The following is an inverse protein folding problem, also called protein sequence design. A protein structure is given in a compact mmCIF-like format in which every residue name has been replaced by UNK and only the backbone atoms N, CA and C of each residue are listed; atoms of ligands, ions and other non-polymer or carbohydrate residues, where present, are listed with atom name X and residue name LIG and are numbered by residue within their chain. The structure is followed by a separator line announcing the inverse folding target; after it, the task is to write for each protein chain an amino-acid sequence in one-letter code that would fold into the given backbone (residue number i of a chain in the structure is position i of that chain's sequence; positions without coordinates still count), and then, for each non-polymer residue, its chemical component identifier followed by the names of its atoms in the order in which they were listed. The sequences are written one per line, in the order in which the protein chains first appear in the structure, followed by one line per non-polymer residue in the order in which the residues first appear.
data_IF_477913143663
#
_entry.id   IF_477913143663
#
_cell.length_a   1.000
_cell.length_b   1.000
_cell.length_c   1.000
_cell.angle_alpha   90.00
_cell.angle_beta   90.00
_cell.angle_gamma   90.00
#
_symmetry.space_group_name_H-M   'P 1'
#
loop_
_entity.id
_entity.type
_entity.pdbx_description
1 polymer ?
#
# COMPACT_ATOMS: atom_id res chain seq x y z
N UNK A 1 12.74 6.22 -1.94
CA UNK A 1 13.38 5.86 -0.61
C UNK A 1 14.28 7.85 -0.53
N UNK A 2 14.38 8.29 -1.39
CA UNK A 2 14.50 9.85 -1.35
C UNK A 2 13.46 10.55 -0.72
N UNK A 3 11.91 9.88 -0.81
CA UNK A 3 11.03 11.14 -0.62
C UNK A 3 11.12 10.78 1.06
N UNK A 4 10.69 9.23 1.34
CA UNK A 4 10.98 9.46 3.16
C UNK A 4 12.03 9.55 3.62
N UNK A 5 13.49 9.60 3.14
CA UNK A 5 15.00 10.24 3.85
C UNK A 5 14.06 11.74 3.89
N UNK A 6 13.87 12.46 3.23
CA UNK A 6 13.44 13.78 3.61
C UNK A 6 12.55 14.36 5.03
N UNK A 7 11.82 13.40 4.85
CA UNK A 7 10.89 14.04 5.59
C UNK A 7 11.25 13.22 6.94
N UNK A 8 12.02 11.87 7.26
CA UNK A 8 12.36 11.20 8.35
C UNK A 8 13.86 10.74 8.06
N UNK A 9 14.68 11.59 7.81
CA UNK A 9 16.18 10.75 7.38
C UNK A 9 16.66 9.75 8.59
N UNK A 10 15.91 9.33 9.56
CA UNK A 10 16.35 8.25 10.60
C UNK A 10 15.66 6.84 10.49
N UNK A 11 14.76 6.94 9.81
CA UNK A 11 13.57 6.07 9.57
C UNK A 11 14.08 5.26 8.50
N UNK A 12 14.90 5.60 7.63
CA UNK A 12 15.53 4.99 5.75
C UNK A 12 16.73 5.48 5.62
N UNK A 13 17.32 4.07 5.31
CA UNK A 13 18.57 4.46 4.92
C UNK A 13 18.94 5.62 3.72
N UNK A 14 19.84 6.49 4.09
CA UNK A 14 19.96 7.13 3.34
C UNK A 14 20.69 7.47 1.84
N UNK A 15 19.46 7.35 0.88
CA UNK A 15 19.53 6.98 -0.67
C UNK A 15 20.83 8.19 -1.53
N UNK A 16 22.18 7.25 -1.55
CA UNK A 16 23.10 8.17 -2.49
C UNK A 16 23.06 8.17 -3.65
N UNK A 17 22.98 7.09 -4.39
CA UNK A 17 23.13 7.29 -6.09
C UNK A 17 22.12 6.07 -6.54
N UNK A 18 21.50 6.28 -7.84
CA UNK A 18 21.14 5.12 -8.57
C UNK A 18 22.29 4.93 -10.01
N UNK A 19 22.02 4.11 -11.29
CA UNK A 19 22.55 4.48 -12.24
C UNK A 19 22.21 3.22 -13.15
N UNK A 20 22.65 3.04 -14.37
CA UNK A 20 22.68 2.13 -15.36
C UNK A 20 24.11 2.35 -15.34
N UNK A 21 24.70 0.80 -15.43
CA UNK A 21 25.75 0.00 -15.86
C UNK A 21 26.33 0.47 -17.37
N UNK A 22 27.32 1.66 -17.82
CA UNK A 22 27.98 1.78 -18.73
C UNK A 22 28.26 0.43 -19.86
N UNK A 23 29.10 -0.64 -19.39
CA UNK A 23 28.78 -1.63 -20.23
C UNK A 23 27.85 -2.66 -20.04
N UNK A 24 26.78 -2.35 -19.70
CA UNK A 24 25.59 -3.28 -19.48
C UNK A 24 24.27 -2.73 -19.06
N UNK A 25 23.81 -2.18 -20.70
CA UNK A 25 22.67 -1.29 -20.45
C UNK A 25 21.36 -1.68 -19.56
N UNK A 26 21.21 -3.27 -19.50
CA UNK A 26 20.33 -3.69 -19.03
C UNK A 26 20.25 -3.91 -16.98
N UNK A 27 21.61 -3.68 -17.04
CA UNK A 27 21.98 -4.00 -15.32
C UNK A 27 22.00 -2.40 -14.66
N UNK A 28 21.57 -2.16 -13.32
CA UNK A 28 21.12 -0.70 -12.66
C UNK A 28 21.55 -1.15 -11.50
N UNK A 29 21.75 -0.15 -10.82
CA UNK A 29 22.42 -0.22 -9.57
C UNK A 29 21.60 0.81 -8.76
N UNK A 30 21.50 0.49 -7.47
CA UNK A 30 21.40 1.45 -6.61
C UNK A 30 22.43 1.58 -5.22
N UNK A 31 22.64 2.70 -4.75
CA UNK A 31 23.34 3.16 -3.45
C UNK A 31 22.90 3.46 -2.40
N UNK A 32 23.03 3.20 -1.46
CA UNK A 32 22.41 3.61 -0.02
C UNK A 32 23.33 3.75 1.01
N UNK A 33 23.19 4.68 2.12
CA UNK A 33 24.25 4.52 3.18
C UNK A 33 23.74 2.77 3.79
N UNK A 34 24.84 2.17 4.27
CA UNK A 34 25.11 1.22 5.19
C UNK A 34 23.92 1.31 6.16
N UNK A 35 23.10 0.67 6.90
CA UNK A 35 23.05 0.53 8.46
C UNK A 35 23.12 -1.15 8.73
N UNK A 36 23.43 -1.14 10.31
CA UNK A 36 23.82 -2.24 10.89
C UNK A 36 22.31 -3.06 11.10
N UNK A 37 21.31 -3.59 10.58
CA UNK A 37 20.11 -3.87 11.12
C UNK A 37 20.26 -4.70 12.35
N UNK A 38 19.55 -5.13 13.22
CA UNK A 38 19.11 -6.47 13.77
C UNK A 38 17.80 -7.33 12.83
N UNK A 39 17.78 -8.47 12.83
CA UNK A 39 16.54 -9.36 12.42
C UNK A 39 15.51 -9.47 13.14
N UNK A 40 15.32 -8.57 13.79
CA UNK A 40 14.21 -7.83 15.39
C UNK A 40 13.06 -6.98 14.37
N UNK A 41 11.78 -7.42 14.78
CA UNK A 41 10.62 -6.62 14.87
C UNK A 41 10.74 -5.74 15.45
N UNK A 42 10.44 -4.14 15.49
CA UNK A 42 10.51 -3.08 16.56
C UNK A 42 9.64 -3.45 17.62
N UNK A 43 9.63 -3.04 18.51
CA UNK A 43 8.40 -2.42 19.65
C UNK A 43 6.91 -2.07 18.61
N UNK A 44 5.62 -2.31 18.79
CA UNK A 44 4.55 -1.70 18.34
C UNK A 44 4.80 -0.26 18.56
N UNK A 45 4.62 -0.39 19.46
CA UNK A 45 4.84 1.43 20.19
C UNK A 45 5.62 2.41 18.96
N UNK A 46 7.22 1.81 19.38
CA UNK A 46 8.41 2.68 18.38
C UNK A 46 7.82 2.58 17.31
N UNK A 47 7.58 1.90 16.47
CA UNK A 47 7.34 1.15 14.96
C UNK A 47 6.17 2.37 15.05
N UNK A 48 5.28 2.17 15.90
CA UNK A 48 4.07 3.20 15.50
C UNK A 48 4.26 4.61 15.32
N UNK A 49 5.23 4.84 16.33
CA UNK A 49 5.68 6.35 16.21
C UNK A 49 6.21 6.73 15.01
N UNK A 50 7.12 6.39 14.55
CA UNK A 50 7.93 6.74 13.30
C UNK A 50 7.02 6.60 12.32
N UNK A 51 5.84 5.68 11.91
CA UNK A 51 5.32 5.55 10.93
C UNK A 51 4.58 6.34 10.47
N UNK A 52 3.65 6.59 12.09
CA UNK A 52 2.74 7.64 12.09
C UNK A 52 2.98 9.11 12.08
N UNK A 53 4.30 9.46 12.25
CA UNK A 53 4.84 10.72 12.06
C UNK A 53 5.06 10.73 10.03
N UNK A 54 5.83 9.84 9.77
CA UNK A 54 5.74 9.70 8.46
C UNK A 54 4.76 10.56 7.40
N UNK A 55 4.00 9.03 8.10
CA UNK A 55 1.97 9.95 7.45
C UNK A 55 1.86 11.25 7.84
N UNK A 56 1.74 11.77 9.03
CA UNK A 56 1.23 12.97 9.63
C UNK A 56 2.28 13.93 8.54
N UNK A 57 3.61 14.33 8.84
CA UNK A 57 4.20 15.24 8.33
C UNK A 57 4.66 15.15 7.00
N UNK A 58 4.88 14.53 6.03
CA UNK A 58 4.88 14.28 4.60
C UNK A 58 3.97 14.86 4.19
N UNK A 59 3.79 15.70 2.89
CA UNK A 59 2.75 15.74 2.21
C UNK A 59 2.66 16.25 0.49
N UNK A 60 1.82 15.35 -0.11
CA UNK A 60 1.89 15.59 -1.50
C UNK A 60 2.61 16.69 -1.98
N UNK A 61 3.29 17.09 -2.96
CA UNK A 61 3.55 18.58 -3.99
C UNK A 61 3.05 18.90 -4.10
N UNK A 62 1.58 18.54 -4.65
CA UNK A 62 0.99 18.89 -5.62
C UNK A 62 -0.47 18.85 -4.76
N UNK A 63 -0.70 18.18 -3.79
CA UNK A 63 -2.31 18.05 -3.00
C UNK A 63 -2.71 16.64 -3.54
N UNK A 64 -1.84 16.19 -4.38
CA UNK A 64 -2.82 14.95 -5.34
C UNK A 64 -2.64 13.65 -4.73
N UNK A 65 -3.25 13.00 -4.88
CA UNK A 65 -2.62 11.29 -4.80
C UNK A 65 -1.84 10.79 -5.82
N UNK A 66 -0.69 10.00 -6.09
CA UNK A 66 0.52 9.43 -6.77
C UNK A 66 1.81 9.55 -6.39
N UNK A 67 2.50 9.40 -7.49
CA UNK A 67 4.12 9.95 -7.27
C UNK A 67 5.05 10.23 -8.72
N UNK A 68 5.67 11.18 -8.24
CA UNK A 68 6.72 11.87 -9.57
C UNK A 68 7.12 10.54 -10.48
N UNK A 69 7.37 9.43 -10.28
CA UNK A 69 8.09 7.96 -10.80
C UNK A 69 6.84 6.89 -10.34
N UNK A 70 7.44 5.77 -11.67
CA UNK A 70 6.61 4.58 -10.97
C UNK A 70 7.73 4.09 -10.48
N UNK A 71 6.87 3.33 -9.20
CA UNK A 71 7.95 2.13 -8.11
C UNK A 71 7.51 1.26 -8.73
N UNK A 72 8.16 0.22 -8.01
CA UNK A 72 8.00 -1.21 -8.60
C UNK A 72 7.66 -2.01 -6.99
N UNK A 73 6.30 -2.48 -6.74
CA UNK A 73 6.33 -3.59 -6.27
C UNK A 73 6.99 -5.16 -6.48
N UNK A 74 7.63 -5.52 -6.04
CA UNK A 74 8.78 -6.58 -6.61
C UNK A 74 9.00 -6.58 -7.81
N UNK A 75 8.79 -7.19 -9.10
CA UNK A 75 9.22 -7.11 -10.38
C UNK A 75 8.29 -5.99 -11.14
N UNK A 76 7.05 -6.02 -10.69
CA UNK A 76 6.35 -5.75 -10.79
C UNK A 76 5.86 -3.58 -11.33
N UNK A 77 6.29 -2.79 -12.27
CA UNK A 77 5.81 -1.37 -12.22
C UNK A 77 4.60 -0.93 -12.17
N UNK A 78 4.30 -0.16 -10.90
CA UNK A 78 3.04 1.20 -11.12
C UNK A 78 3.21 1.93 -10.88
N UNK A 79 2.75 2.72 -12.47
CA UNK A 79 2.44 3.69 -12.91
C UNK A 79 1.74 4.60 -11.92
N UNK A 80 1.91 5.54 -11.34
CA UNK A 80 1.43 6.05 -10.25
C UNK A 80 0.37 7.28 -10.46
N UNK A 81 0.91 7.94 -11.92
CA UNK A 81 0.36 9.32 -11.95
C UNK A 81 -0.30 10.71 -11.14
N UNK A 82 -1.15 11.36 -11.35
CA UNK A 82 -1.65 11.98 -10.32
C UNK A 82 -3.22 12.14 -10.72
N UNK A 83 -3.83 11.98 -9.43
CA UNK A 83 -5.33 12.08 -9.12
C UNK A 83 -5.86 12.91 -7.95
N UNK A 84 -6.45 13.60 -8.46
CA UNK A 84 -7.20 14.78 -7.32
C UNK A 84 -8.16 14.24 -6.04
N UNK A 85 -8.64 12.94 -6.17
CA UNK A 85 -9.30 12.19 -5.39
C UNK A 85 -8.49 10.88 -5.29
N UNK A 86 -8.85 10.38 -3.97
CA UNK A 86 -8.38 8.94 -3.97
C UNK A 86 -8.98 7.69 -4.58
N UNK A 87 -10.46 8.13 -4.64
CA UNK A 87 -11.13 7.14 -5.31
C UNK A 87 -10.49 6.92 -6.76
N UNK A 88 -10.47 7.97 -7.58
CA UNK A 88 -9.83 7.78 -8.89
C UNK A 88 -8.54 7.11 -8.88
N UNK A 89 -7.44 7.63 -8.60
CA UNK A 89 -6.39 6.87 -8.17
C UNK A 89 -6.85 5.58 -8.14
N UNK A 90 -7.24 5.06 -6.73
CA UNK A 90 -7.39 4.20 -6.40
C UNK A 90 -8.10 2.97 -7.50
N UNK A 91 -9.14 3.48 -7.74
CA UNK A 91 -9.47 2.82 -8.85
C UNK A 91 -9.12 2.34 -10.32
N UNK A 92 -8.52 3.52 -10.67
CA UNK A 92 -7.66 3.53 -12.13
C UNK A 92 -6.48 2.45 -11.67
N UNK A 93 -5.41 2.58 -10.68
CA UNK A 93 -4.54 1.63 -10.67
C UNK A 93 -4.44 0.31 -10.13
N UNK A 94 -6.00 0.14 -9.23
CA UNK A 94 -6.19 -1.44 -9.14
C UNK A 94 -6.55 -1.95 -10.42
N UNK A 95 -7.66 -1.12 -11.65
CA UNK A 95 -8.37 -1.78 -12.58
C UNK A 95 -6.65 -2.14 -13.45
N UNK A 96 -5.95 -1.19 -13.70
CA UNK A 96 -4.48 -1.63 -14.40
C UNK A 96 -4.24 -3.59 -13.83
N UNK A 97 -3.71 -3.42 -12.42
CA UNK A 97 -3.29 -4.84 -11.86
C UNK A 97 -4.16 -5.82 -12.17
N UNK A 98 -5.53 -5.24 -12.21
CA UNK A 98 -6.69 -6.55 -11.51
C UNK A 98 -6.23 -6.91 -13.15
N UNK A 99 -6.08 -6.21 -14.24
CA UNK A 99 -6.01 -6.70 -15.96
C UNK A 99 -4.77 -7.21 -16.05
N UNK A 100 -3.71 -6.75 -15.70
CA UNK A 100 -2.34 -7.54 -15.61
C UNK A 100 -2.42 -8.97 -15.03
N UNK A 101 -2.97 -9.25 -13.48
CA UNK A 101 -3.30 -10.66 -13.46
C UNK A 101 -4.00 -11.36 -14.37
N UNK A 102 -5.28 -11.07 -14.77
CA UNK A 102 -6.05 -11.85 -15.92
C UNK A 102 -4.94 -11.91 -17.00
N UNK A 103 -4.25 -11.04 -17.50
CA UNK A 103 -3.33 -11.37 -18.39
C UNK A 103 -2.03 -12.87 -18.37
N UNK A 104 -1.77 -12.41 -16.59
CA UNK A 104 -0.48 -12.86 -16.65
C UNK A 104 -1.24 -14.55 -16.54
N UNK A 105 -2.30 -14.80 -15.38
CA UNK A 105 -3.00 -15.92 -15.55
C UNK A 105 -3.86 -16.84 -16.52
N UNK A 106 -4.29 -15.75 -17.73
CA UNK A 106 -5.59 -15.84 -18.20
C UNK A 106 -6.95 -15.57 -17.50
N UNK A 107 -7.72 -15.27 -17.98
CA UNK A 107 -9.30 -15.05 -17.73
C UNK A 107 -10.00 -16.37 -16.59
N UNK A 108 -10.62 -15.23 -15.43
CA UNK A 108 -10.95 -16.11 -14.31
C UNK A 108 -12.66 -15.68 -14.62
N UNK A 109 -13.32 -16.50 -14.70
CA UNK A 109 -15.07 -15.89 -15.16
C UNK A 109 -15.40 -15.67 -13.70
N UNK A 110 -15.02 -16.00 -12.46
CA UNK A 110 -15.00 -15.62 -11.46
C UNK A 110 -14.68 -14.29 -11.13
N UNK A 111 -13.41 -14.06 -11.59
CA UNK A 111 -13.09 -12.76 -10.52
C UNK A 111 -13.83 -11.86 -12.07
N UNK A 112 -13.92 -11.96 -13.15
CA UNK A 112 -14.82 -11.16 -14.31
C UNK A 112 -16.11 -10.91 -13.93
N UNK A 113 -16.74 -11.84 -12.83
CA UNK A 113 -18.13 -11.71 -12.57
C UNK A 113 -17.98 -10.53 -11.37
N UNK A 114 -16.86 -10.74 -10.76
CA UNK A 114 -17.05 -10.29 -9.24
C UNK A 114 -16.34 -8.73 -9.56
N UNK A 115 -15.57 -8.52 -10.45
CA UNK A 115 -15.27 -7.18 -11.12
C UNK A 115 -15.84 -6.16 -11.58
N UNK A 116 -17.22 -6.27 -11.94
CA UNK A 116 -17.60 -4.82 -12.64
C UNK A 116 -18.44 -4.93 -11.07
N UNK A 117 -19.49 -6.06 -9.79
CA UNK A 117 -19.65 -4.94 -8.62
C UNK A 117 -18.34 -3.94 -7.98
N UNK A 118 -17.16 -5.09 -7.91
CA UNK A 118 -16.50 -4.47 -7.01
C UNK A 118 -15.78 -3.32 -7.11
N UNK A 119 -15.65 -2.89 -8.61
CA UNK A 119 -15.66 -1.41 -9.18
C UNK A 119 -16.48 -0.64 -9.00
N UNK A 120 -17.49 -1.01 -9.71
CA UNK A 120 -18.81 0.21 -9.87
C UNK A 120 -19.32 0.63 -8.32
N UNK A 121 -19.34 -0.16 -7.48
CA UNK A 121 -20.06 -0.57 -6.41
C UNK A 121 -19.15 -0.17 -5.24
N UNK A 122 -18.15 -1.44 -5.20
CA UNK A 122 -17.65 -1.66 -3.63
C UNK A 122 -16.53 -0.40 -3.60
N UNK A 123 -15.70 -0.28 -4.54
CA UNK A 123 -14.68 0.63 -4.36
C UNK A 123 -15.58 2.32 -4.07
N UNK A 124 -16.60 2.75 -4.83
CA UNK A 124 -17.28 4.08 -4.47
C UNK A 124 -17.92 3.82 -3.36
N UNK A 125 -18.47 3.02 -2.71
CA UNK A 125 -19.09 3.06 -1.36
C UNK A 125 -17.86 2.96 -0.43
N UNK A 126 -16.64 2.50 -0.21
CA UNK A 126 -16.04 2.46 0.44
C UNK A 126 -15.15 4.34 0.46
N UNK A 127 -14.51 4.61 -0.62
CA UNK A 127 -13.87 5.55 -0.93
C UNK A 127 -14.21 6.71 -0.69
N UNK A 128 -15.39 6.91 -1.73
CA UNK A 128 -16.05 8.23 -1.87
C UNK A 128 -16.22 9.06 -0.98
N UNK A 129 -17.05 8.47 0.53
CA UNK A 129 -17.59 9.10 1.62
C UNK A 129 -16.03 9.42 2.59
N UNK A 130 -15.08 9.37 2.14
CA UNK A 130 -13.63 10.07 2.82
C UNK A 130 -13.51 11.75 1.90
N UNK A 131 -14.11 11.96 1.12
CA UNK A 131 -13.67 13.30 0.65
C UNK A 131 -15.16 14.00 -0.16
N UNK A 132 -16.53 13.18 0.34
CA UNK A 132 -17.89 13.92 0.17
C UNK A 132 -18.42 14.59 2.18
N UNK A 133 -19.17 14.90 1.85
CA UNK A 133 -20.14 15.21 3.13
C UNK A 133 -18.99 16.38 3.88
N UNK A 134 -18.33 17.02 3.08
CA UNK A 134 -17.65 17.79 3.79
C UNK A 134 -16.28 17.47 4.77
N UNK A 135 -15.76 16.10 4.19
CA UNK A 135 -14.91 15.07 4.88
C UNK A 135 -13.75 15.63 3.58
N UNK A 136 -12.48 15.21 4.16
CA UNK A 136 -11.59 15.35 3.00
C UNK A 136 -10.55 14.49 4.02
N UNK A 137 -9.86 13.85 3.22
CA UNK A 137 -8.48 13.48 3.37
C UNK A 137 -6.93 13.61 2.71
N UNK A 138 -5.99 13.81 3.44
CA UNK A 138 -4.71 14.08 3.08
C UNK A 138 -3.49 13.14 2.51
N UNK A 139 -3.59 13.21 1.16
CA UNK A 139 -2.62 12.61 0.48
C UNK A 139 -1.15 12.77 1.22
N UNK A 140 -0.84 11.73 1.86
CA UNK A 140 0.38 11.72 2.84
C UNK A 140 1.69 10.57 1.92
N UNK A 141 2.57 10.50 2.12
CA UNK A 141 3.93 9.78 1.66
C UNK A 141 3.26 8.69 2.69
N UNK A 142 3.64 7.53 1.78
CA UNK A 142 3.18 6.16 2.47
C UNK A 142 4.76 5.42 2.41
N UNK A 143 5.16 4.07 2.51
CA UNK A 143 6.20 3.50 2.71
C UNK A 143 5.79 2.80 1.09
N UNK A 144 4.25 2.06 1.18
CA UNK A 144 4.01 1.15 0.24
C UNK A 144 4.07 0.07 -0.34
N UNK A 145 5.19 -0.67 0.53
CA UNK A 145 5.42 -2.11 1.08
C UNK A 145 5.96 -2.34 2.29
N UNK A 146 4.87 -1.99 3.43
CA UNK A 146 5.36 -2.47 4.89
C UNK A 146 5.12 -3.44 5.30
N UNK A 147 5.91 -4.69 4.87
CA UNK A 147 5.31 -6.03 5.66
C UNK A 147 6.73 -6.25 6.35
N UNK A 148 6.67 -7.33 7.28
CA UNK A 148 7.62 -7.45 8.62
C UNK A 148 9.15 -8.08 8.05
N UNK A 149 9.35 -7.73 6.68
CA UNK A 149 10.52 -8.24 5.73
C UNK A 149 11.10 -6.98 5.70
N UNK A 150 10.46 -6.08 5.55
CA UNK A 150 10.83 -4.29 5.31
C UNK A 150 11.06 -3.48 6.37
N UNK A 151 10.96 -3.79 7.54
CA UNK A 151 11.52 -3.35 8.92
C UNK A 151 12.28 -4.21 9.83
N UNK A 152 13.02 -3.56 10.40
CA UNK A 152 13.82 -4.18 11.34
C UNK A 152 14.00 -3.06 12.37
N UNK A 153 14.98 -3.62 13.59
CA UNK A 153 15.75 -2.50 14.50
C UNK A 153 17.29 -2.10 13.79
N UNK A 154 17.51 -0.81 13.92
CA UNK A 154 18.76 -0.48 13.41
C UNK A 154 19.64 -0.67 14.75
N UNK A 155 20.56 -0.98 14.29
CA UNK A 155 21.50 -1.76 15.80
C UNK A 155 22.38 -0.94 16.49
N UNK A 156 22.42 0.19 16.06
CA UNK A 156 23.55 1.21 16.50
C UNK A 156 22.62 2.29 17.13
N UNK A 157 21.27 2.60 16.82
CA UNK A 157 20.72 4.09 17.34
C UNK A 157 19.44 3.37 18.39
N UNK A 158 19.21 1.95 18.17
CA UNK A 158 18.25 1.23 18.69
C UNK A 158 16.50 1.58 18.34
N UNK A 159 16.59 1.91 17.02
CA UNK A 159 15.14 2.44 16.29
C UNK A 159 15.05 1.68 15.53
N UNK A 160 13.51 1.82 15.12
CA UNK A 160 12.84 1.16 13.98
C UNK A 160 13.38 1.77 12.49
N UNK A 161 13.54 0.87 11.88
CA UNK A 161 14.32 1.47 10.46
C UNK A 161 13.39 0.60 9.21
N UNK A 162 12.90 1.32 8.28
CA UNK A 162 12.04 0.62 7.41
C UNK A 162 13.39 0.44 5.95
N UNK A 163 13.21 -0.24 4.92
CA UNK A 163 14.08 -0.56 3.57
C UNK A 163 13.05 -1.12 2.32
N UNK A 164 13.50 -1.39 0.77
CA UNK A 164 12.66 -1.56 -0.25
C UNK A 164 11.61 -1.14 0.07
N UNK A 165 11.59 0.41 -0.07
CA UNK A 165 9.73 0.79 -0.41
C UNK A 165 9.45 1.47 -1.32
N UNK A 166 8.57 0.72 -1.80
CA UNK A 166 7.47 0.74 -2.76
C UNK A 166 6.76 2.64 -3.13
N UNK A 167 7.20 3.75 -2.31
CA UNK A 167 6.31 4.40 -2.13
C UNK A 167 5.13 5.63 -2.95
N UNK A 168 4.85 5.96 -2.59
CA UNK A 168 3.67 7.18 -2.73
C UNK A 168 2.37 7.83 -2.23
N UNK A 169 2.29 8.72 -2.73
CA UNK A 169 1.36 9.85 -1.97
C UNK A 169 0.04 9.38 -2.09
N UNK A 170 -0.46 8.70 -0.67
CA UNK A 170 -1.60 7.76 -0.66
C UNK A 170 -2.61 8.54 0.56
N UNK A 171 -3.89 7.62 0.72
CA UNK A 171 -4.83 7.76 1.74
C UNK A 171 -4.35 7.06 3.19
N UNK A 172 -3.81 6.99 4.15
CA UNK A 172 -2.73 6.66 4.97
C UNK A 172 -2.85 5.10 5.61
N UNK A 173 -4.34 4.92 5.51
CA UNK A 173 -5.20 3.21 6.14
C UNK A 173 -4.49 2.14 4.98
N UNK A 174 -4.23 3.22 3.57
CA UNK A 174 -3.73 2.39 2.74
C UNK A 174 -2.41 1.32 2.95
N UNK A 175 -1.27 1.92 3.51
CA UNK A 175 -0.25 1.32 4.39
C UNK A 175 -0.64 -0.35 5.24
N UNK A 176 -1.79 -0.04 5.98
CA UNK A 176 -2.17 -1.06 6.73
C UNK A 176 -2.90 -2.07 5.77
N UNK A 177 -3.17 -2.11 4.89
CA UNK A 177 -3.76 -3.10 3.89
C UNK A 177 -2.66 -4.37 3.98
N UNK A 178 -1.76 -4.28 4.04
CA UNK A 178 -0.33 -5.65 3.92
C UNK A 178 -0.13 -5.99 4.75
N UNK A 179 -0.71 -5.58 6.27
CA UNK A 179 -0.83 -5.96 7.82
C UNK A 179 -1.96 -7.01 7.86
N UNK A 180 -3.07 -6.91 6.91
CA UNK A 180 -3.75 -8.29 7.16
C UNK A 180 -3.45 -9.52 6.61
N UNK A 181 -2.48 -9.46 6.19
CA UNK A 181 -1.82 -10.49 5.09
C UNK A 181 -1.94 -11.74 6.53
N UNK A 182 -1.88 -13.18 6.12
CA UNK A 182 -1.69 -14.19 7.42
C UNK A 182 -0.42 -14.37 7.31
N UNK A 183 0.18 -14.03 6.43
CA UNK A 183 1.71 -14.50 6.53
C UNK A 183 2.90 -13.06 6.94
N UNK A 184 1.93 -12.03 6.97
CA UNK A 184 2.69 -11.01 7.96
C UNK A 184 2.77 -10.84 9.53
N UNK A 185 3.94 -10.96 9.96
CA UNK A 185 4.15 -10.51 11.66
C UNK A 185 4.01 -9.25 11.79
N UNK A 186 3.74 -8.13 10.46
CA UNK A 186 3.32 -7.11 11.02
C UNK A 186 1.91 -6.87 10.92
N UNK A 187 0.93 -7.38 12.08
CA UNK A 187 0.19 -7.55 12.36
C UNK A 187 -1.47 -7.31 12.56
N UNK A 188 -2.76 -8.15 12.88
CA UNK A 188 -3.35 -7.08 13.78
C UNK A 188 -3.29 -6.27 14.75
N UNK A 189 -2.39 -6.53 15.71
CA UNK A 189 -1.84 -5.65 16.83
C UNK A 189 -1.40 -4.19 16.08
N UNK A 190 -0.43 -4.38 15.21
CA UNK A 190 0.04 -3.06 14.76
C UNK A 190 -0.99 -2.64 14.09
N UNK A 191 -2.15 -2.96 13.70
CA UNK A 191 -3.50 -2.26 13.04
C UNK A 191 -4.11 -1.33 14.04
N UNK A 192 -4.19 -2.32 14.70
CA UNK A 192 -5.31 -1.46 16.22
C UNK A 192 -4.27 -0.62 17.03
N UNK A 193 -3.23 -0.89 17.20
CA UNK A 193 -2.70 0.05 18.09
C UNK A 193 -2.25 1.63 17.03
N UNK A 194 -2.10 1.22 15.57
CA UNK A 194 -2.12 2.80 14.67
C UNK A 194 -3.14 4.05 14.69
N UNK A 195 -4.14 2.78 15.18
CA UNK A 195 -4.92 3.99 15.32
C UNK A 195 -5.46 4.74 16.67
N UNK A 196 -4.36 4.28 17.54
CA UNK A 196 -3.77 5.49 19.08
C UNK A 196 -2.94 6.75 18.61
N UNK A 197 -2.42 6.53 17.20
CA UNK A 197 -1.50 7.63 16.92
C UNK A 197 -2.34 8.26 15.92
N UNK A 198 -3.02 8.00 14.62
CA UNK A 198 -3.00 8.27 13.81
C UNK A 198 -4.80 8.04 13.69
N UNK A 199 -5.66 8.97 13.96
CA UNK A 199 -7.38 8.68 13.87
C UNK A 199 -7.98 7.94 12.68
N UNK A 200 -9.11 7.28 12.84
CA UNK A 200 -9.89 6.50 12.05
C UNK A 200 -10.36 7.43 10.82
N UNK A 201 -9.79 7.52 9.58
CA UNK A 201 -10.79 8.00 8.61
C UNK A 201 -12.19 7.86 8.77
N UNK A 202 -12.95 9.19 8.51
CA UNK A 202 -14.41 9.41 8.68
C UNK A 202 -15.25 8.73 7.17
N UNK A 203 -16.10 7.71 7.21
CA UNK A 203 -16.96 7.24 8.19
C UNK A 203 -16.18 6.44 8.85
N UNK A 204 -16.16 6.65 10.05
CA UNK A 204 -15.42 5.42 11.04
C UNK A 204 -15.86 3.82 10.96
N UNK A 205 -16.79 3.63 10.60
CA UNK A 205 -17.89 2.23 10.45
C UNK A 205 -16.99 1.47 9.40
N UNK A 206 -16.79 2.12 8.52
CA UNK A 206 -16.57 1.61 7.17
C UNK A 206 -14.86 1.18 7.24
N UNK A 207 -14.14 1.76 8.31
CA UNK A 207 -12.70 1.95 8.38
C UNK A 207 -12.06 0.14 8.29
N UNK A 208 -12.72 -0.64 8.71
CA UNK A 208 -12.46 -2.26 8.34
C UNK A 208 -12.91 -2.55 7.29
N UNK A 209 -13.81 -2.63 6.59
CA UNK A 209 -14.00 -2.65 5.16
C UNK A 209 -13.12 -1.70 4.29
N UNK A 210 -12.73 -0.70 4.27
CA UNK A 210 -11.65 0.16 4.25
C UNK A 210 -10.13 -0.64 4.01
N UNK A 211 -9.75 -1.05 5.08
CA UNK A 211 -8.67 -2.16 5.11
C UNK A 211 -8.74 -3.12 4.35
N UNK A 212 -9.94 -3.62 4.48
CA UNK A 212 -10.19 -5.00 3.54
C UNK A 212 -9.92 -4.82 2.10
N UNK A 213 -10.56 -3.95 2.03
CA UNK A 213 -10.22 -3.26 0.05
C UNK A 213 -8.76 -3.13 0.01
N UNK A 214 -7.81 -2.52 1.07
CA UNK A 214 -6.38 -2.06 0.49
C UNK A 214 -5.90 -3.92 0.71
N UNK A 215 -6.14 -4.48 1.50
CA UNK A 215 -5.92 -5.70 1.61
C UNK A 215 -5.91 -6.57 0.22
N UNK A 216 -7.07 -6.55 -0.41
CA UNK A 216 -7.78 -7.13 -2.35
C UNK A 216 -7.04 -6.77 -2.97
N UNK A 217 -5.70 -5.44 -2.75
CA UNK A 217 -5.15 -5.08 -4.03
C UNK A 217 -3.55 -5.73 -3.54
N UNK A 218 -3.36 -5.80 -2.48
CA UNK A 218 -2.28 -6.61 -2.16
C UNK A 218 -2.24 -8.57 -2.60
N UNK A 219 -3.75 -8.42 -2.15
CA UNK A 219 -3.40 -9.81 -3.16
C UNK A 219 -3.65 -10.12 -4.87
N UNK A 220 -4.20 -9.11 -5.39
CA UNK A 220 -3.84 -9.06 -6.56
C UNK A 220 -2.35 -8.83 -7.06
N UNK A 221 -1.26 -8.22 -6.46
CA UNK A 221 -0.05 -7.76 -6.05
C UNK A 221 0.54 -9.02 -5.83
N UNK A 222 0.21 -9.93 -5.03
CA UNK A 222 0.51 -11.68 -4.74
C UNK A 222 0.40 -12.36 -5.50
N UNK A 223 -0.68 -12.69 -6.31
CA UNK A 223 -1.45 -13.36 -7.22
C UNK A 223 -0.26 -13.12 -8.44
N UNK A 224 -0.33 -11.53 -8.68
CA UNK A 224 0.92 -12.16 -10.09
C UNK A 224 1.97 -12.49 -9.71
N UNK A 225 2.80 -11.92 -8.41
CA UNK A 225 4.28 -11.78 -8.42
C UNK A 225 4.49 -13.40 -8.17
N UNK A 226 3.63 -14.40 -7.54
CA UNK A 226 3.55 -15.36 -6.79
C UNK A 226 2.91 -16.96 -8.43
N UNK A 227 2.84 -16.22 -8.62
CA UNK A 227 1.66 -17.11 -10.03
C UNK A 227 2.98 -18.37 -10.50
N UNK A 228 2.18 -19.48 -10.25
CA UNK A 228 2.82 -21.02 -10.79
C UNK A 228 3.85 -21.32 -9.45
N UNK A 229 4.27 -20.02 -9.00
CA UNK A 229 4.33 -20.89 -7.74
C UNK A 229 3.52 -20.93 -6.29
N UNK A 230 2.56 -20.42 -5.97
CA UNK A 230 1.45 -20.28 -4.66
C UNK A 230 0.20 -20.68 -5.76
N UNK A 231 -0.76 -21.15 -5.81
CA UNK A 231 -1.94 -20.30 -6.52
C UNK A 231 -2.68 -19.75 -5.50
N UNK A 232 -3.03 -20.13 -4.15
CA UNK A 232 -3.33 -19.34 -2.72
C UNK A 232 -3.59 -18.13 -2.61
N UNK A 233 -2.73 -16.84 -3.25
CA UNK A 233 -2.67 -15.59 -3.47
C UNK A 233 -4.24 -15.45 -4.73
N UNK A 234 -4.26 -16.23 -5.52
CA UNK A 234 -5.62 -16.26 -6.33
C UNK A 234 -6.17 -16.42 -5.82
N UNK A 235 -7.07 -17.47 -5.04
CA UNK A 235 -8.07 -17.49 -4.34
C UNK A 235 -8.26 -16.70 -3.27
N UNK A 236 -7.42 -16.00 -2.73
CA UNK A 236 -7.53 -15.15 -1.47
C UNK A 236 -7.70 -13.61 -2.33
N UNK A 237 -7.66 -13.66 -3.39
CA UNK A 237 -8.00 -12.53 -4.02
C UNK A 237 -9.83 -12.93 -4.26
N UNK A 238 -9.87 -13.54 -5.25
CA UNK A 238 -11.70 -14.30 -5.17
C UNK A 238 -12.33 -14.08 -4.28
N UNK A 239 -11.75 -14.72 -2.57
CA UNK A 239 -12.32 -14.58 -1.92
C UNK A 239 -12.51 -13.06 -1.20
N UNK A 240 -11.69 -12.43 -1.13
CA UNK A 240 -11.66 -11.15 -0.26
C UNK A 240 -12.73 -10.55 -1.24
N UNK A 241 -12.55 -10.44 -3.07
CA UNK A 241 -13.97 -9.51 -3.57
C UNK A 241 -15.24 -10.32 -3.40
N UNK A 242 -14.86 -11.35 -3.26
CA UNK A 242 -16.41 -11.74 -3.25
C UNK A 242 -17.03 -11.36 -1.79
N UNK A 243 -16.22 -11.40 -0.79
CA UNK A 243 -16.50 -10.99 0.95
C UNK A 243 -16.87 -9.60 0.45
N UNK A 244 -16.58 -8.81 0.13
CA UNK A 244 -16.65 -6.95 -0.37
C UNK A 244 -18.33 -7.01 -0.94
N UNK A 245 -18.04 -8.17 -1.87
CA UNK A 245 -19.28 -7.67 -3.17
C UNK A 245 -20.63 -8.03 -2.13
N UNK A 246 -20.44 -9.06 -1.71
CA UNK A 246 -21.59 -9.48 -0.97
C UNK A 246 -21.66 -8.87 0.11
N UNK A 247 -21.02 -8.49 0.84
CA UNK A 247 -21.13 -7.18 2.05
C UNK A 247 -21.79 -5.84 1.28
N UNK A 248 -21.78 -5.50 -0.01
CA UNK A 248 -21.94 -4.29 -0.33
C UNK A 248 -22.28 -4.26 -1.88
N UNK A 249 -23.57 -5.11 -2.13
CA UNK A 249 -24.73 -5.26 -2.81
C UNK A 249 -25.25 -4.21 -3.67
N UNK A 250 -24.97 -3.06 -3.12
CA UNK A 250 -25.85 -1.98 -3.77
C UNK A 250 -25.13 -0.80 -3.54
N UNK A 251 -23.91 -0.62 -3.50
CA UNK A 251 -22.78 0.15 -3.50
C UNK A 251 -23.18 1.35 -3.05
N UNK A 252 -22.62 2.58 -3.41
CA UNK A 252 -22.59 3.63 -2.58
C UNK A 252 -24.19 4.53 -3.10
N UNK A 253 -24.97 4.36 -2.18
CA UNK A 253 -26.53 5.00 -1.60
C UNK A 253 -26.49 6.67 -1.23
N UNK A 254 -25.21 6.97 -1.08
CA UNK A 254 -25.50 8.03 -0.96
C UNK A 254 -25.92 9.27 1.05
N UNK A 255 -24.96 9.81 1.35
CA UNK A 255 -25.40 10.86 1.69
C UNK A 255 -24.24 12.17 1.72
#
# INVERSE_FOLDING_TARGET
MTHIYNVNPSLIPRPIACGTYEALPDAHFFLCEFRHITNELPSIEAFLEQITELHRNSASPNGCFGFDVATCHGNIPIDHGWSATWEEYFTRSTRALFDLEQQVHGPSEELVRLSKSFFDKVIPRLLRPLETGGRSIKACLIHGDLWHGNASMDGDSQKPIIFDAASFYAHNEYELGVWRQPWNNINASYRDSYYRYFPKSQPEEDYDDRNALYATRVNILDSILYRGKDNSYRQMLIDSMSELVGKFPRGYEGQ
#
